data_IF_328783292431
#
_entry.id   IF_328783292431
#
_cell.length_a   1.000
_cell.length_b   1.000
_cell.length_c   1.000
_cell.angle_alpha   90.00
_cell.angle_beta   90.00
_cell.angle_gamma   90.00
#
_symmetry.space_group_name_H-M   'P 1'
#
loop_
_entity.id
_entity.type
_entity.pdbx_description
1 polymer ?
#
# COMPACT_ATOMS: atom_id res chain seq x y z
N UNK A 1 -2.09 -32.77 39.98
CA UNK A 1 -2.93 -32.48 38.66
C UNK A 1 -2.94 -31.65 37.30
N UNK A 2 -3.42 -32.58 36.84
CA UNK A 2 -2.93 -32.80 35.39
C UNK A 2 -3.41 -31.77 34.82
N UNK A 3 -2.62 -30.73 33.95
CA UNK A 3 -2.97 -29.66 33.70
C UNK A 3 -3.60 -30.01 32.00
N UNK A 4 -4.60 -30.48 31.54
CA UNK A 4 -5.13 -30.13 30.23
C UNK A 4 -4.78 -29.02 29.63
N UNK A 5 -3.94 -28.92 29.35
CA UNK A 5 -3.36 -27.84 28.37
C UNK A 5 -3.89 -28.11 26.85
N UNK A 6 -5.08 -27.63 26.77
CA UNK A 6 -5.98 -27.60 25.15
C UNK A 6 -4.99 -26.02 24.20
N UNK A 7 -4.72 -26.25 23.59
CA UNK A 7 -4.29 -25.53 22.61
C UNK A 7 -5.43 -24.32 22.25
N UNK A 8 -4.82 -23.32 22.43
CA UNK A 8 -5.79 -22.03 22.41
C UNK A 8 -6.39 -21.93 21.11
N UNK A 9 -7.94 -22.18 21.11
CA UNK A 9 -8.54 -22.42 19.70
C UNK A 9 -8.68 -20.78 19.22
N UNK A 10 -7.78 -20.75 17.91
CA UNK A 10 -7.60 -19.95 17.32
C UNK A 10 -9.64 -19.27 16.27
N UNK A 11 -10.23 -18.64 16.57
CA UNK A 11 -11.20 -18.03 15.60
C UNK A 11 -10.86 -17.28 14.59
N UNK A 12 -11.13 -17.36 13.25
CA UNK A 12 -11.12 -16.66 12.15
C UNK A 12 -11.75 -14.96 12.30
N UNK A 13 -10.47 -14.06 11.96
CA UNK A 13 -11.18 -12.56 12.20
C UNK A 13 -11.37 -12.21 10.61
N UNK A 14 -10.15 -11.96 9.88
CA UNK A 14 -10.36 -11.34 8.54
C UNK A 14 -9.00 -12.24 7.84
N UNK A 15 -9.45 -11.85 6.60
CA UNK A 15 -9.15 -12.41 5.23
C UNK A 15 -7.85 -11.36 4.45
N UNK A 16 -6.79 -11.03 4.21
CA UNK A 16 -6.05 -9.77 3.54
C UNK A 16 -5.41 -10.36 2.38
N UNK A 17 -4.88 -9.93 1.01
CA UNK A 17 -3.94 -10.44 0.34
C UNK A 17 -3.01 -9.85 0.35
N UNK A 18 -2.35 -9.29 1.23
CA UNK A 18 -0.72 -8.96 1.87
C UNK A 18 -0.48 -8.96 3.34
N UNK A 19 0.82 -9.58 3.64
CA UNK A 19 1.27 -9.73 5.20
C UNK A 19 1.19 -8.48 5.95
N UNK A 20 1.22 -7.08 4.62
CA UNK A 20 1.18 -5.78 5.60
C UNK A 20 0.07 -5.71 5.56
N UNK A 21 -1.10 -5.70 5.38
CA UNK A 21 -2.41 -5.47 5.40
C UNK A 21 -2.65 -6.62 6.59
N UNK A 22 -2.31 -7.61 6.70
CA UNK A 22 -2.64 -8.09 8.11
C UNK A 22 -2.18 -8.13 8.88
N UNK A 23 -0.87 -7.25 9.27
CA UNK A 23 -0.41 -6.73 10.22
C UNK A 23 -0.69 -5.59 10.54
N UNK A 24 -1.53 -4.28 9.49
CA UNK A 24 -1.91 -3.31 9.66
C UNK A 24 -3.73 -3.60 10.06
N UNK A 25 -4.55 -4.41 9.99
CA UNK A 25 -5.62 -5.09 10.40
C UNK A 25 -5.39 -5.64 11.90
N UNK A 26 -4.43 -6.56 12.04
CA UNK A 26 -4.03 -6.65 13.65
C UNK A 26 -4.09 -5.57 14.77
N UNK A 27 -3.33 -4.30 14.46
CA UNK A 27 -3.11 -3.27 14.66
C UNK A 27 -4.66 -2.59 14.92
N UNK A 28 -5.45 -2.59 13.93
CA UNK A 28 -6.80 -2.13 13.94
C UNK A 28 -7.27 -3.01 14.80
N UNK A 29 -6.95 -3.90 15.24
CA UNK A 29 -8.13 -5.20 15.89
C UNK A 29 -8.56 -4.56 16.66
N UNK A 30 -8.22 -4.09 17.96
CA UNK A 30 -8.93 -3.46 19.12
C UNK A 30 -7.73 -2.12 19.69
N UNK A 31 -8.24 -1.52 20.76
CA UNK A 31 -7.50 -0.86 21.59
C UNK A 31 -6.21 -1.18 22.23
N UNK A 32 -5.78 -2.14 22.05
CA UNK A 32 -4.68 -2.55 22.96
C UNK A 32 -3.39 -3.03 21.52
N UNK A 33 -2.55 -2.89 22.32
CA UNK A 33 -1.23 -3.18 21.64
C UNK A 33 -0.44 -4.70 21.90
N UNK A 34 0.23 -4.99 20.53
CA UNK A 34 0.63 -6.61 20.50
C UNK A 34 1.97 -6.62 20.30
N UNK A 35 2.78 -7.45 20.64
CA UNK A 35 4.17 -7.49 19.85
C UNK A 35 4.38 -8.83 19.41
N UNK A 36 5.55 -9.36 18.82
CA UNK A 36 5.49 -10.69 18.27
C UNK A 36 6.01 -11.24 19.33
N UNK A 37 5.48 -12.79 19.47
CA UNK A 37 5.65 -13.85 20.23
C UNK A 37 6.21 -14.93 19.76
N UNK A 38 7.85 -15.14 20.20
CA UNK A 38 8.75 -16.10 19.26
C UNK A 38 7.98 -17.28 20.16
N UNK A 39 7.59 -18.20 18.67
CA UNK A 39 7.32 -19.61 18.72
C UNK A 39 8.29 -20.09 18.71
N UNK A 40 8.75 -20.77 19.71
CA UNK A 40 9.91 -21.80 20.16
C UNK A 40 8.58 -23.29 19.85
N UNK A 41 8.42 -24.05 19.12
CA UNK A 41 8.17 -25.16 18.32
C UNK A 41 7.53 -25.45 17.03
N UNK A 42 7.69 -26.62 16.52
CA UNK A 42 7.14 -27.28 15.26
C UNK A 42 5.68 -26.98 14.75
N UNK A 43 4.41 -25.89 15.44
CA UNK A 43 3.16 -25.79 15.28
C UNK A 43 2.97 -24.57 14.62
N UNK A 44 3.25 -24.68 13.25
CA UNK A 44 2.40 -24.09 12.47
C UNK A 44 3.38 -22.92 11.59
N UNK A 45 3.10 -22.69 10.59
CA UNK A 45 3.68 -21.30 9.62
C UNK A 45 3.37 -19.71 9.87
N UNK A 46 2.59 -19.94 10.85
CA UNK A 46 1.71 -18.58 11.44
C UNK A 46 2.59 -17.63 12.68
N UNK A 47 2.43 -16.09 12.46
CA UNK A 47 2.89 -15.53 13.11
C UNK A 47 2.31 -15.27 13.82
N UNK A 48 2.69 -15.56 15.47
CA UNK A 48 1.73 -14.99 16.55
C UNK A 48 2.23 -13.63 17.32
N UNK A 49 1.14 -12.83 18.03
CA UNK A 49 1.39 -11.47 18.74
C UNK A 49 0.63 -11.96 19.69
N UNK A 50 1.57 -11.59 20.62
CA UNK A 50 0.90 -11.39 22.30
C UNK A 50 0.54 -9.67 22.59
N UNK A 51 -0.77 -9.68 23.68
CA UNK A 51 -0.92 -8.49 23.99
C UNK A 51 0.23 -8.25 25.32
N UNK A 52 0.32 -6.71 25.10
CA UNK A 52 1.27 -6.13 26.18
C UNK A 52 0.74 -5.29 26.62
N UNK A 53 -0.93 -4.95 26.78
CA UNK A 53 -1.46 -3.88 27.48
C UNK A 53 -1.90 -4.50 28.91
N UNK A 54 -1.86 -6.04 29.00
CA UNK A 54 -2.17 -6.69 30.26
C UNK A 54 -1.33 -7.27 30.83
N UNK A 55 -1.24 -7.28 31.89
CA UNK A 55 0.35 -8.34 32.73
C UNK A 55 -0.42 -9.57 32.39
N UNK A 56 -0.46 -10.30 32.24
CA UNK A 56 -0.21 -11.85 32.05
C UNK A 56 -1.40 -12.70 31.32
N UNK A 57 -1.44 -11.75 30.08
CA UNK A 57 -2.70 -11.47 29.68
C UNK A 57 -2.82 -13.07 28.41
N UNK A 58 -3.99 -13.55 28.24
CA UNK A 58 -4.23 -14.87 27.25
C UNK A 58 -4.15 -14.45 25.74
N UNK A 59 -4.78 -13.28 25.78
CA UNK A 59 -5.15 -12.92 24.44
C UNK A 59 -3.68 -12.71 23.06
N UNK A 60 -4.26 -13.80 22.41
CA UNK A 60 -3.11 -13.83 21.35
C UNK A 60 -4.26 -13.97 20.07
N UNK A 61 -3.20 -12.81 18.65
CA UNK A 61 -3.93 -12.78 17.25
C UNK A 61 -2.31 -13.44 16.67
N UNK A 62 -2.86 -14.56 15.64
CA UNK A 62 -1.92 -15.42 14.90
C UNK A 62 -2.43 -14.76 13.55
N UNK A 63 -1.77 -14.72 12.56
CA UNK A 63 -1.73 -14.13 11.24
C UNK A 63 -0.74 -15.56 10.52
N UNK A 64 -1.78 -16.34 9.44
CA UNK A 64 -1.68 -17.01 9.15
C UNK A 64 -1.63 -17.34 7.78
N UNK A 65 -0.39 -17.38 6.88
CA UNK A 65 -0.20 -17.61 5.36
C UNK A 65 -0.64 -18.90 4.62
N UNK A 66 -1.73 -18.80 4.36
CA UNK A 66 -2.97 -19.71 3.63
C UNK A 66 -2.21 -19.95 1.95
N UNK A 67 -1.51 -20.91 2.12
CA UNK A 67 -1.67 -21.32 0.28
C UNK A 67 -2.58 -22.23 0.19
N UNK A 68 -3.56 -22.26 0.14
CA UNK A 68 -5.05 -23.43 -0.38
C UNK A 68 -4.39 -24.08 -1.54
N UNK A 69 -3.78 -25.14 -2.04
CA UNK A 69 -3.41 -26.10 -3.10
C UNK A 69 -4.42 -26.36 -4.13
N UNK A 70 -5.33 -25.59 -4.11
CA UNK A 70 -6.37 -25.17 -5.14
C UNK A 70 -5.60 -23.99 -6.20
N UNK A 71 -5.02 -24.18 -7.35
CA UNK A 71 -4.37 -23.70 -8.28
C UNK A 71 -4.61 -21.85 -8.64
N UNK A 72 -5.86 -21.53 -7.67
CA UNK A 72 -7.04 -20.52 -8.24
C UNK A 72 -6.87 -19.41 -6.93
N UNK A 73 -6.47 -20.21 -5.72
CA UNK A 73 -6.71 -18.95 -4.72
C UNK A 73 -5.44 -18.14 -4.42
N UNK A 74 -5.31 -16.95 -4.24
CA UNK A 74 -4.21 -16.50 -4.40
C UNK A 74 -3.56 -16.24 -3.14
N UNK A 75 -2.31 -16.42 -2.49
CA UNK A 75 -2.01 -16.42 -0.65
C UNK A 75 -2.62 -15.31 -0.24
N UNK A 76 -3.41 -16.17 0.66
CA UNK A 76 -3.96 -15.32 1.92
C UNK A 76 -3.41 -15.46 3.20
N UNK A 77 -3.16 -14.18 3.68
CA UNK A 77 -3.03 -13.80 4.93
C UNK A 77 -4.42 -13.66 5.82
N UNK A 78 -4.19 -14.95 6.78
CA UNK A 78 -5.90 -14.83 7.75
C UNK A 78 -5.12 -14.67 9.23
N UNK A 79 -5.70 -13.56 9.50
CA UNK A 79 -6.07 -12.80 11.09
C UNK A 79 -7.13 -14.10 11.65
N UNK A 80 -6.83 -14.70 12.72
CA UNK A 80 -7.01 -15.18 14.01
C UNK A 80 -6.72 -14.66 15.56
N UNK A 81 -7.70 -15.20 15.69
CA UNK A 81 -7.68 -14.67 17.43
C UNK A 81 -7.99 -16.02 18.36
N UNK A 82 -7.39 -15.74 19.52
CA UNK A 82 -7.70 -16.43 20.70
C UNK A 82 -7.21 -15.94 21.84
N UNK A 83 -8.11 -16.44 22.88
CA UNK A 83 -7.48 -15.78 24.34
C UNK A 83 -7.97 -14.75 24.85
N UNK A 84 -8.69 -14.94 25.95
CA UNK A 84 -9.25 -13.19 26.55
C UNK A 84 -7.96 -12.26 26.90
N UNK A 85 -8.62 -11.17 27.00
CA UNK A 85 -7.68 -9.87 28.07
C UNK A 85 -7.80 -9.91 29.22
N UNK A 86 -6.88 -10.27 30.13
CA UNK A 86 -6.62 -9.75 31.40
C UNK A 86 -7.09 -8.67 32.07
N UNK A 87 -7.70 -8.48 33.36
CA UNK A 87 -7.91 -7.26 33.76
C UNK A 87 -6.79 -5.88 34.18
N UNK A 88 -5.59 -6.84 34.48
CA UNK A 88 -4.66 -5.80 34.79
C UNK A 88 -3.80 -5.22 33.91
N UNK A 89 -3.95 -4.01 33.71
CA UNK A 89 -2.84 -3.10 32.84
C UNK A 89 -2.06 -2.89 32.67
N UNK A 90 -0.45 -3.29 32.16
CA UNK A 90 0.80 -2.69 32.25
C UNK A 90 1.34 -1.30 31.84
N UNK A 91 2.50 -1.07 32.57
CA UNK A 91 3.35 0.15 31.81
C UNK A 91 4.26 -0.01 30.80
N UNK A 92 3.80 -1.29 29.98
CA UNK A 92 4.84 -2.03 28.78
C UNK A 92 4.07 -0.84 27.66
N UNK A 93 4.87 -0.43 26.74
CA UNK A 93 5.37 0.06 25.82
C UNK A 93 5.49 -0.85 24.51
N UNK A 94 4.97 -0.58 23.20
CA UNK A 94 5.25 -0.99 21.79
C UNK A 94 6.68 -0.19 22.05
N UNK A 95 7.90 -1.13 20.94
CA UNK A 95 8.59 -0.15 20.66
C UNK A 95 8.43 -0.12 18.65
N UNK A 96 8.61 1.21 18.75
CA UNK A 96 8.44 1.42 17.54
C UNK A 96 6.86 2.39 17.38
N UNK A 97 6.60 2.77 15.90
CA UNK A 97 5.11 3.17 15.83
C UNK A 97 4.20 2.15 15.54
N UNK A 98 2.55 2.40 16.22
CA UNK A 98 2.07 1.33 15.37
C UNK A 98 1.59 1.82 13.94
N UNK A 99 1.29 0.52 13.05
CA UNK A 99 1.40 1.04 11.49
C UNK A 99 -0.28 1.54 11.66
N UNK A 100 -1.23 1.27 12.23
CA UNK A 100 -2.54 2.39 12.20
C UNK A 100 -2.22 3.70 12.23
N UNK A 101 -1.34 4.52 12.71
CA UNK A 101 -1.30 5.83 12.45
C UNK A 101 0.07 6.27 12.11
N UNK A 102 1.04 5.27 11.92
CA UNK A 102 2.12 5.38 11.25
C UNK A 102 2.32 5.75 9.50
N UNK A 103 1.28 5.33 9.05
CA UNK A 103 1.15 6.32 7.75
C UNK A 103 0.96 7.69 7.44
N UNK A 104 0.31 8.32 8.69
CA UNK A 104 -0.09 9.77 8.73
C UNK A 104 1.19 10.24 9.44
N UNK A 105 1.72 9.62 10.47
CA UNK A 105 3.24 10.06 11.09
C UNK A 105 4.28 10.60 9.76
N UNK A 106 4.42 9.65 8.92
CA UNK A 106 5.14 9.82 7.63
C UNK A 106 4.31 10.61 6.86
N UNK A 107 3.25 10.85 6.78
CA UNK A 107 2.84 12.11 5.61
C UNK A 107 3.17 13.37 6.24
N UNK A 108 2.92 13.86 7.58
CA UNK A 108 3.04 14.64 7.81
C UNK A 108 4.55 14.63 8.51
N UNK A 109 5.29 14.08 8.88
CA UNK A 109 6.56 14.44 8.65
C UNK A 109 7.83 14.49 7.30
N UNK A 110 7.04 13.96 6.34
CA UNK A 110 7.26 14.26 4.61
C UNK A 110 7.28 15.79 4.36
N UNK A 111 6.13 16.04 4.81
CA UNK A 111 5.73 17.96 4.87
C UNK A 111 6.41 18.67 5.36
N UNK A 112 7.89 18.21 6.32
CA UNK A 112 8.00 19.40 7.18
C UNK A 112 7.68 19.01 8.60
N UNK A 113 6.53 18.97 9.10
CA UNK A 113 6.11 19.25 10.28
C UNK A 113 7.02 18.61 11.29
N UNK A 114 6.90 20.28 12.31
CA UNK A 114 8.04 19.39 13.49
C UNK A 114 7.42 18.23 14.46
N UNK A 115 8.29 17.12 15.54
CA UNK A 115 7.87 16.09 15.84
C UNK A 115 6.41 16.60 16.84
N UNK A 116 7.16 17.75 17.61
CA UNK A 116 5.82 18.19 18.67
C UNK A 116 4.75 18.48 17.74
N UNK A 117 4.74 19.02 17.04
CA UNK A 117 3.17 19.62 16.17
C UNK A 117 2.78 18.29 15.56
N UNK A 118 3.18 17.31 14.85
CA UNK A 118 3.01 16.24 14.69
C UNK A 118 1.58 15.63 15.96
N UNK A 119 2.72 15.15 17.10
CA UNK A 119 1.96 14.70 18.09
C UNK A 119 0.41 15.33 18.39
N UNK A 120 0.93 16.68 18.45
CA UNK A 120 -0.37 17.61 18.54
C UNK A 120 -1.56 17.42 17.52
N UNK A 121 -1.16 17.03 16.23
CA UNK A 121 -1.84 17.07 14.57
C UNK A 121 -2.64 15.84 15.10
N UNK A 122 -1.77 14.80 15.69
CA UNK A 122 -2.38 12.87 15.86
C UNK A 122 -3.45 13.05 17.22
N UNK A 123 -2.85 14.10 18.01
CA UNK A 123 -4.32 14.11 19.55
C UNK A 123 -5.39 14.74 18.84
N UNK A 124 -5.43 15.85 18.13
CA UNK A 124 -6.60 16.44 18.03
C UNK A 124 -7.22 16.06 16.78
N UNK A 125 -6.82 14.99 16.05
CA UNK A 125 -7.30 14.32 14.84
C UNK A 125 -7.59 13.20 15.47
N UNK A 126 -7.77 12.60 16.59
CA UNK A 126 -8.54 11.51 17.46
C UNK A 126 -9.01 11.85 18.89
N UNK A 127 -9.54 13.40 18.57
CA UNK A 127 -9.91 13.83 20.16
C UNK A 127 -10.93 12.79 20.85
N UNK A 128 -11.74 12.61 19.75
CA UNK A 128 -13.50 11.94 19.49
C UNK A 128 -12.93 10.44 19.51
N UNK A 129 -11.75 9.95 19.44
CA UNK A 129 -11.76 8.33 19.16
C UNK A 129 -10.78 7.97 20.30
N UNK A 130 -10.75 7.60 21.60
CA UNK A 130 -10.19 7.08 22.56
C UNK A 130 -9.21 5.92 22.43
N UNK A 131 -9.87 4.86 21.52
CA UNK A 131 -9.13 3.69 20.74
C UNK A 131 -7.96 4.19 20.31
N UNK A 132 -8.24 5.25 19.37
CA UNK A 132 -6.80 5.56 18.48
C UNK A 132 -5.78 6.14 19.67
N UNK A 133 -5.94 6.73 20.57
CA UNK A 133 -5.13 8.04 21.33
C UNK A 133 -4.33 7.18 21.97
N UNK A 134 -5.14 5.73 22.13
CA UNK A 134 -3.68 5.03 23.01
C UNK A 134 -2.48 4.48 22.38
N UNK A 135 -3.24 4.54 20.54
CA UNK A 135 -1.81 4.09 19.42
C UNK A 135 -0.94 5.23 19.70
N UNK A 136 -1.21 6.43 19.51
CA UNK A 136 -0.44 7.75 18.70
C UNK A 136 1.05 7.85 20.01
N UNK A 137 1.74 7.86 19.19
CA UNK A 137 3.69 7.69 19.50
C UNK A 137 3.85 8.46 20.30
N UNK A 138 4.61 8.54 21.30
CA UNK A 138 5.39 9.52 21.75
C UNK A 138 6.55 10.30 21.16
N UNK A 139 7.21 11.48 21.53
CA UNK A 139 8.06 12.31 21.06
C UNK A 139 9.23 11.59 20.47
N UNK A 140 9.61 10.67 21.42
CA UNK A 140 11.13 9.65 21.15
C UNK A 140 10.74 9.19 20.01
N UNK A 141 9.73 8.81 19.54
CA UNK A 141 8.92 7.63 18.39
C UNK A 141 9.15 8.42 17.30
N UNK A 142 8.18 9.15 17.34
CA UNK A 142 8.49 10.45 16.01
C UNK A 142 9.70 10.93 15.51
N UNK A 143 10.74 11.70 16.54
CA UNK A 143 11.69 12.00 16.14
C UNK A 143 13.07 10.57 15.85
N UNK A 144 12.92 9.52 16.28
CA UNK A 144 13.63 8.90 15.48
C UNK A 144 12.82 7.98 14.26
N UNK A 145 11.89 8.28 13.94
CA UNK A 145 11.18 7.75 12.69
C UNK A 145 11.31 8.60 11.91
N UNK A 146 11.31 10.44 11.69
CA UNK A 146 12.39 10.96 11.54
C UNK A 146 13.47 10.91 10.76
N UNK A 147 14.55 10.44 11.96
CA UNK A 147 16.12 9.98 11.67
C UNK A 147 15.99 9.24 10.63
N UNK A 148 14.87 7.92 10.65
CA UNK A 148 14.86 6.80 9.85
C UNK A 148 14.52 7.36 8.37
N UNK A 149 13.47 8.25 8.13
CA UNK A 149 13.00 8.85 6.59
C UNK A 149 13.98 10.01 6.08
N UNK A 150 14.80 10.43 6.88
CA UNK A 150 15.69 10.97 6.37
C UNK A 150 16.89 10.19 5.86
N UNK A 151 17.08 9.16 6.50
CA UNK A 151 18.18 8.64 6.08
C UNK A 151 18.04 7.27 4.88
N UNK A 152 16.97 6.84 4.56
CA UNK A 152 16.37 6.35 3.81
C UNK A 152 16.39 7.45 2.14
N UNK A 153 15.79 8.50 2.50
CA UNK A 153 15.73 9.72 1.51
C UNK A 153 17.35 9.70 0.72
N UNK A 154 18.29 9.96 1.87
CA UNK A 154 19.68 9.66 1.31
C UNK A 154 19.95 8.47 0.66
N UNK A 155 19.11 7.35 0.54
CA UNK A 155 19.97 6.22 -0.03
C UNK A 155 19.41 5.87 -1.23
N UNK A 156 17.96 6.66 -1.69
CA UNK A 156 17.82 6.73 -3.09
C UNK A 156 18.66 6.74 -4.35
N UNK A 157 18.83 5.70 -5.17
CA UNK A 157 19.86 5.83 -6.00
C UNK A 157 18.98 7.28 -7.18
N UNK A 158 19.94 8.40 -7.30
CA UNK A 158 18.73 9.17 -8.31
C UNK A 158 19.12 10.45 -7.51
N UNK A 159 20.03 10.98 -6.28
CA UNK A 159 20.10 12.35 -6.42
C UNK A 159 21.42 12.78 -6.92
N UNK A 160 21.68 13.02 -7.76
CA UNK A 160 23.27 13.64 -8.23
C UNK A 160 23.83 14.56 -7.61
N UNK A 161 25.12 14.04 -7.01
CA UNK A 161 26.14 14.44 -5.55
C UNK A 161 26.79 16.19 -6.35
N UNK A 162 26.26 17.52 -5.96
CA UNK A 162 26.85 18.13 -5.82
C UNK A 162 27.50 18.30 -4.41
N UNK A 163 28.77 18.15 -4.37
CA UNK A 163 29.65 17.66 -3.42
C UNK A 163 29.91 19.36 -2.41
N UNK A 164 29.33 19.71 -2.12
CA UNK A 164 30.08 20.55 -1.08
C UNK A 164 30.78 20.44 0.38
N UNK A 165 32.51 20.16 0.10
CA UNK A 165 33.13 20.36 1.09
C UNK A 165 32.91 20.70 2.33
N UNK A 166 32.92 20.38 3.48
CA UNK A 166 32.78 20.78 4.40
C UNK A 166 34.16 19.75 5.73
N UNK A 167 35.05 21.10 5.89
CA UNK A 167 35.85 20.14 6.32
C UNK A 167 35.96 19.84 8.18
N UNK A 168 36.61 18.84 8.61
CA UNK A 168 36.02 18.27 9.65
C UNK A 168 36.26 19.22 10.88
N UNK A 169 35.90 19.41 12.11
CA UNK A 169 36.93 19.50 13.37
C UNK A 169 36.37 18.94 14.41
N UNK A 170 36.44 17.21 14.96
CA UNK A 170 36.23 17.50 16.04
C UNK A 170 35.34 17.67 17.82
N UNK A 171 35.03 16.57 18.06
CA UNK A 171 34.37 16.57 19.51
C UNK A 171 35.14 17.47 20.30
N UNK A 172 34.03 18.14 21.21
CA UNK A 172 34.24 17.47 22.95
C UNK A 172 33.01 18.37 23.74
N UNK A 173 32.32 18.24 24.70
CA UNK A 173 31.16 18.29 25.51
C UNK A 173 30.64 19.59 25.90
N UNK A 174 29.65 20.30 26.00
CA UNK A 174 29.44 21.18 27.93
C UNK A 174 29.01 22.15 27.18
N UNK A 175 27.33 22.25 27.69
CA UNK A 175 26.49 23.24 28.11
C UNK A 175 26.53 24.40 27.98
N UNK A 176 25.83 25.47 27.56
CA UNK A 176 24.98 26.97 28.03
C UNK A 176 24.07 27.32 27.38
N UNK A 177 22.92 27.65 27.69
CA UNK A 177 22.09 28.62 27.48
C UNK A 177 21.69 29.80 26.34
N UNK A 178 20.06 29.98 25.91
CA UNK A 178 19.87 30.50 25.33
C UNK A 178 20.17 31.70 24.42
N UNK A 179 19.22 31.79 23.04
CA UNK A 179 18.97 32.76 22.47
C UNK A 179 18.17 32.87 21.39
N UNK A 180 17.30 33.63 21.24
CA UNK A 180 15.72 33.40 20.25
C UNK A 180 16.24 34.22 19.40
N UNK A 181 16.03 33.97 18.13
CA UNK A 181 15.39 35.23 17.06
C UNK A 181 14.19 34.77 16.07
N UNK A 182 13.23 34.78 16.44
CA UNK A 182 12.20 34.62 15.05
C UNK A 182 12.42 35.35 13.86
N UNK A 183 12.29 35.08 12.93
CA UNK A 183 12.54 35.77 11.77
C UNK A 183 10.83 35.17 10.51
N UNK A 184 10.14 36.44 10.91
CA UNK A 184 9.22 35.85 9.43
C UNK A 184 9.22 36.59 8.17
N UNK A 185 8.76 36.28 7.31
CA UNK A 185 8.90 37.26 6.01
C UNK A 185 7.89 36.51 5.31
N UNK A 186 6.87 37.51 4.77
CA UNK A 186 5.83 37.73 4.03
C UNK A 186 5.62 37.67 2.50
N UNK A 187 4.38 37.37 2.41
CA UNK A 187 3.69 37.30 1.25
C UNK A 187 3.37 38.36 0.22
N UNK A 188 3.32 37.69 -1.21
CA UNK A 188 2.89 38.87 -2.16
C UNK A 188 2.76 38.54 -3.16
N UNK A 189 1.43 38.83 -3.29
CA UNK A 189 0.37 38.53 -4.55
C UNK A 189 0.26 39.84 -5.61
N UNK A 190 -0.05 38.87 -7.04
CA UNK A 190 -0.08 39.89 -7.96
C UNK A 190 -0.92 39.32 -8.82
N UNK A 191 -1.85 39.92 -9.79
CA UNK A 191 -2.87 38.87 -10.24
C UNK A 191 -2.65 39.43 -12.11
N UNK A 192 -3.12 38.84 -12.76
CA UNK A 192 -3.90 38.90 -13.75
C UNK A 192 -3.43 39.96 -15.03
N UNK A 193 -3.43 39.54 -16.55
CA UNK A 193 -4.13 40.01 -17.62
C UNK A 193 -4.27 39.03 -18.79
N UNK A 194 -5.45 39.12 -19.24
CA UNK A 194 -6.15 37.81 -20.30
C UNK A 194 -6.30 38.46 -21.51
N UNK A 195 -5.96 37.75 -22.90
CA UNK A 195 -6.73 38.32 -23.94
C UNK A 195 -6.79 36.96 -25.02
N UNK A 196 -7.55 36.31 -25.08
CA UNK A 196 -8.44 35.97 -26.40
C UNK A 196 -7.32 35.88 -27.80
N UNK A 197 -7.22 34.29 -27.36
CA UNK A 197 -7.34 33.43 -29.28
C UNK A 197 -8.20 32.07 -29.01
N UNK A 198 -9.41 32.56 -29.18
CA UNK A 198 -10.12 31.38 -29.72
C UNK A 198 -10.34 30.99 -30.84
N UNK A 199 -10.76 29.74 -31.34
CA UNK A 199 -11.33 28.95 -32.28
C UNK A 199 -10.34 27.83 -33.41
N UNK A 200 -9.03 27.47 -33.19
CA UNK A 200 -8.39 26.54 -33.50
C UNK A 200 -7.78 25.40 -33.27
N UNK A 201 -7.45 25.22 -31.93
CA UNK A 201 -7.05 24.09 -31.02
C UNK A 201 -7.82 22.72 -30.69
N UNK A 202 -9.23 22.51 -30.83
CA UNK A 202 -10.00 21.66 -30.95
C UNK A 202 -10.10 20.25 -31.62
N UNK A 203 -9.40 20.86 -32.96
CA UNK A 203 -9.40 19.21 -34.70
C UNK A 203 -8.41 19.10 -34.66
N UNK A 204 -6.94 19.96 -33.78
CA UNK A 204 -6.15 19.59 -33.85
C UNK A 204 -5.39 18.48 -32.71
N UNK A 205 -5.87 18.34 -31.21
CA UNK A 205 -5.86 17.71 -30.25
C UNK A 205 -6.23 16.65 -30.30
N UNK A 206 -7.35 16.63 -30.80
CA UNK A 206 -7.51 14.71 -30.63
C UNK A 206 -6.89 14.05 -31.37
N UNK A 207 -6.41 14.79 -32.78
CA UNK A 207 -5.80 13.52 -33.79
C UNK A 207 -4.15 13.80 -33.22
N UNK A 208 -3.77 14.82 -32.49
CA UNK A 208 -2.49 14.40 -31.80
C UNK A 208 -2.34 13.48 -30.76
N UNK A 209 -3.31 13.16 -30.21
CA UNK A 209 -3.52 12.65 -28.59
C UNK A 209 -4.01 10.89 -29.24
N UNK A 210 -4.57 11.14 -30.55
CA UNK A 210 -4.77 9.30 -30.86
C UNK A 210 -3.42 8.39 -31.68
N UNK A 211 -2.85 9.54 -31.86
CA UNK A 211 -1.37 8.95 -32.22
C UNK A 211 -0.80 8.78 -31.61
N UNK A 212 -0.22 8.89 -30.41
CA UNK A 212 0.44 9.31 -29.54
C UNK A 212 0.08 7.75 -28.09
N UNK A 213 -1.41 7.52 -28.42
CA UNK A 213 -1.85 6.42 -27.57
C UNK A 213 -1.22 5.05 -28.47
N UNK A 214 -1.26 4.99 -30.08
CA UNK A 214 -1.25 4.21 -30.84
C UNK A 214 0.55 3.56 -30.27
N UNK A 215 1.36 4.72 -30.54
CA UNK A 215 2.53 4.07 -30.20
C UNK A 215 3.26 3.14 -29.09
N UNK A 216 1.91 4.17 -27.80
CA UNK A 216 2.06 3.62 -26.51
C UNK A 216 1.79 2.05 -26.14
N UNK A 217 1.06 1.73 -26.64
CA UNK A 217 0.52 0.25 -26.43
C UNK A 217 1.11 -1.04 -27.99
N UNK A 218 2.37 0.07 -28.09
CA UNK A 218 2.73 -0.86 -29.45
C UNK A 218 3.08 -2.21 -29.16
N UNK A 219 2.59 -3.31 -29.96
CA UNK A 219 2.30 -5.39 -29.72
C UNK A 219 4.07 -5.82 -29.69
N UNK A 220 4.86 -5.31 -30.22
CA UNK A 220 6.16 -5.77 -29.92
C UNK A 220 6.91 -5.13 -28.79
N UNK A 221 6.56 -3.69 -28.81
CA UNK A 221 7.08 -3.37 -27.24
C UNK A 221 6.47 -4.06 -26.15
N UNK A 222 5.14 -4.00 -26.28
CA UNK A 222 4.63 -4.69 -25.11
C UNK A 222 4.74 -6.11 -24.63
N UNK A 223 4.76 -6.64 -26.14
CA UNK A 223 5.36 -8.85 -25.60
C UNK A 223 6.91 -8.37 -25.16
N UNK A 224 7.75 -7.61 -25.52
CA UNK A 224 8.90 -7.82 -25.39
C UNK A 224 9.31 -6.93 -23.70
N UNK A 225 8.06 -6.14 -23.05
CA UNK A 225 8.28 -5.49 -21.91
C UNK A 225 7.92 -6.76 -20.90
N UNK A 226 6.81 -6.72 -21.60
CA UNK A 226 6.46 -8.25 -20.51
C UNK A 226 6.90 -9.04 -20.56
N UNK A 227 7.31 -10.05 -21.68
CA UNK A 227 8.19 -10.88 -21.41
C UNK A 227 9.15 -10.35 -20.48
N UNK A 228 10.80 -9.45 -20.47
CA UNK A 228 11.52 -9.18 -19.48
C UNK A 228 10.85 -8.88 -18.24
N UNK A 229 9.58 -8.37 -18.03
CA UNK A 229 9.28 -7.84 -16.95
C UNK A 229 7.66 -8.38 -16.74
N UNK A 230 7.19 -9.37 -16.50
CA UNK A 230 6.06 -10.45 -15.57
C UNK A 230 5.08 -9.36 -15.07
N UNK A 231 5.98 -8.28 -14.15
CA UNK A 231 4.73 -7.85 -13.18
C UNK A 231 4.86 -6.46 -13.73
N UNK A 232 5.35 -5.94 -14.77
CA UNK A 232 4.88 -4.64 -15.24
C UNK A 232 3.16 -4.24 -15.84
N UNK A 233 2.39 -5.23 -16.38
CA UNK A 233 1.00 -4.98 -16.90
C UNK A 233 0.23 -5.57 -14.91
N UNK A 234 0.81 -5.69 -13.89
CA UNK A 234 -0.31 -5.48 -12.40
C UNK A 234 -0.73 -4.75 -12.41
N UNK A 235 -1.94 -4.51 -12.16
CA UNK A 235 -2.95 -3.51 -11.94
C UNK A 235 -3.46 -2.68 -12.87
N UNK A 236 -3.07 -3.34 -14.21
CA UNK A 236 -3.54 -2.42 -15.42
C UNK A 236 -4.88 -3.23 -15.79
N UNK A 237 -5.65 -2.46 -16.07
CA UNK A 237 -6.87 -2.48 -16.65
C UNK A 237 -7.56 -3.13 -18.03
N UNK A 238 -7.96 -3.55 -18.30
CA UNK A 238 -8.22 -4.46 -19.82
C UNK A 238 -9.79 -4.63 -19.78
N UNK A 239 -10.41 -4.99 -21.36
CA UNK A 239 -11.59 -5.68 -21.85
C UNK A 239 -11.60 -6.68 -21.96
N UNK A 240 -13.02 -7.72 -21.79
CA UNK A 240 -13.03 -8.59 -22.61
C UNK A 240 -14.33 -8.59 -23.01
N UNK A 241 -14.47 -8.95 -24.16
CA UNK A 241 -15.63 -8.70 -25.16
C UNK A 241 -16.42 -10.19 -24.87
N UNK A 242 -17.79 -10.12 -24.56
CA UNK A 242 -18.75 -11.23 -24.62
C UNK A 242 -19.52 -10.99 -25.53
N UNK A 243 -19.78 -12.05 -26.37
CA UNK A 243 -21.60 -11.99 -27.25
C UNK A 243 -21.63 -12.61 -27.07
N UNK A 244 -23.57 -12.85 -26.49
CA UNK A 244 -24.65 -13.30 -26.57
C UNK A 244 -25.94 -13.60 -27.64
N UNK A 245 -26.23 -14.10 -27.52
CA UNK A 245 -27.43 -13.94 -28.42
C UNK A 245 -28.84 -14.05 -26.86
N UNK A 246 -29.64 -12.73 -27.06
CA UNK A 246 -30.51 -12.39 -26.62
C UNK A 246 -31.67 -13.53 -26.56
N UNK A 247 -32.04 -14.46 -25.69
CA UNK A 247 -33.58 -15.15 -25.98
C UNK A 247 -34.87 -15.15 -26.85
N UNK A 248 -34.68 -13.25 -27.27
CA UNK A 248 -36.24 -12.92 -28.34
C UNK A 248 -35.99 -12.27 -29.30
N UNK A 249 -34.58 -11.90 -29.72
CA UNK A 249 -34.10 -11.54 -31.01
C UNK A 249 -33.27 -11.92 -31.25
N UNK A 250 -32.97 -12.49 -32.34
CA UNK A 250 -31.35 -13.34 -32.78
C UNK A 250 -30.68 -12.04 -33.00
N UNK A 251 -30.69 -11.09 -32.64
CA UNK A 251 -29.46 -10.03 -32.43
C UNK A 251 -28.40 -10.45 -31.29
N UNK A 252 -27.68 -10.17 -31.90
CA UNK A 252 -25.81 -10.43 -31.08
C UNK A 252 -25.64 -9.59 -30.67
N UNK A 253 -25.74 -9.52 -28.91
CA UNK A 253 -25.69 -7.88 -28.03
C UNK A 253 -24.10 -9.06 -27.82
N UNK A 254 -23.03 -7.49 -28.08
CA UNK A 254 -22.08 -7.43 -27.43
C UNK A 254 -21.98 -6.79 -26.31
N UNK A 255 -21.34 -7.38 -25.00
CA UNK A 255 -21.40 -6.63 -24.11
C UNK A 255 -19.50 -6.28 -22.88
N UNK A 256 -19.38 -5.56 -22.82
CA UNK A 256 -17.55 -5.40 -22.78
C UNK A 256 -17.72 -5.30 -20.63
N UNK A 257 -16.86 -5.93 -20.65
CA UNK A 257 -16.65 -6.13 -18.81
C UNK A 257 -15.46 -5.48 -18.81
N UNK A 258 -14.89 -5.06 -17.81
CA UNK A 258 -13.57 -4.47 -17.17
C UNK A 258 -13.02 -5.42 -16.77
N UNK A 259 -12.14 -6.03 -16.48
CA UNK A 259 -11.34 -6.63 -15.61
C UNK A 259 -9.56 -6.20 -15.27
N UNK A 260 -8.84 -6.58 -13.93
CA UNK A 260 -7.69 -5.87 -13.94
C UNK A 260 -6.87 -7.28 -13.56
N UNK A 261 -5.42 -7.09 -14.54
CA UNK A 261 -4.22 -8.09 -14.26
C UNK A 261 -3.80 -7.89 -12.31
N UNK A 262 -4.10 -8.77 -11.81
CA UNK A 262 -4.08 -9.05 -10.16
C UNK A 262 -2.70 -9.44 -10.28
N UNK A 263 -2.04 -10.47 -11.43
CA UNK A 263 -0.36 -10.91 -10.59
C UNK A 263 0.03 -11.74 -12.35
N UNK A 264 1.16 -12.46 -12.13
CA UNK A 264 1.47 -13.41 -13.00
C UNK A 264 1.99 -14.84 -12.32
N UNK A 265 1.72 -15.31 -13.44
CA UNK A 265 2.42 -16.73 -13.16
C UNK A 265 3.52 -17.57 -14.01
N UNK A 266 4.51 -17.98 -12.87
CA UNK A 266 5.84 -18.94 -13.95
C UNK A 266 5.55 -19.93 -13.37
N UNK A 267 5.15 -21.14 -14.01
CA UNK A 267 5.43 -22.34 -13.35
C UNK A 267 6.29 -23.17 -14.37
N UNK A 268 7.79 -22.67 -13.76
CA UNK A 268 9.16 -23.37 -14.06
C UNK A 268 9.41 -23.50 -15.95
N UNK A 269 9.38 -24.28 -16.51
CA UNK A 269 9.96 -24.68 -18.13
C UNK A 269 8.14 -24.14 -18.61
N UNK A 270 7.20 -23.50 -17.88
CA UNK A 270 6.26 -23.28 -18.86
C UNK A 270 6.12 -21.74 -19.73
N UNK A 271 5.41 -21.38 -20.19
CA UNK A 271 4.95 -19.64 -20.66
C UNK A 271 4.34 -19.26 -19.15
N UNK A 272 5.14 -18.31 -19.38
CA UNK A 272 4.29 -16.90 -18.30
C UNK A 272 2.96 -16.49 -18.58
N UNK A 273 1.82 -17.51 -17.14
CA UNK A 273 0.32 -16.42 -17.56
C UNK A 273 0.13 -15.47 -17.17
N UNK A 274 -0.54 -14.73 -17.53
CA UNK A 274 -1.17 -13.80 -16.10
C UNK A 274 -2.72 -13.78 -15.96
N UNK A 275 -2.63 -13.37 -14.40
CA UNK A 275 -3.94 -13.43 -13.96
C UNK A 275 -5.16 -12.42 -13.91
N UNK A 276 -5.83 -12.46 -14.74
CA UNK A 276 -6.83 -11.38 -14.71
C UNK A 276 -8.35 -11.37 -14.29
N UNK A 277 -8.81 -10.55 -13.17
CA UNK A 277 -10.04 -10.66 -12.64
C UNK A 277 -10.98 -10.08 -13.04
N UNK A 278 -12.09 -10.44 -13.67
CA UNK A 278 -12.62 -9.54 -14.34
C UNK A 278 -14.32 -8.90 -13.14
N UNK A 279 -14.96 -8.33 -13.42
CA UNK A 279 -16.09 -7.40 -13.19
C UNK A 279 -17.11 -9.01 -12.58
N UNK A 280 -17.40 -9.46 -13.03
CA UNK A 280 -18.05 -10.93 -12.97
C UNK A 280 -17.49 -11.89 -11.66
N UNK A 281 -16.14 -11.42 -11.51
CA UNK A 281 -15.73 -12.30 -10.57
C UNK A 281 -14.64 -13.63 -11.56
N UNK A 282 -15.47 -13.43 -12.60
CA UNK A 282 -14.04 -14.38 -13.69
C UNK A 282 -12.66 -14.34 -13.41
N UNK A 283 -12.14 -15.13 -13.12
CA UNK A 283 -10.78 -15.05 -12.98
C UNK A 283 -10.23 -15.77 -13.94
N UNK A 284 -9.39 -15.29 -15.04
CA UNK A 284 -9.21 -15.56 -16.49
C UNK A 284 -7.22 -15.55 -16.56
N UNK A 285 -6.70 -17.06 -17.11
CA UNK A 285 -5.14 -17.06 -17.08
C UNK A 285 -4.96 -16.42 -18.43
N UNK A 286 -4.00 -15.27 -18.82
CA UNK A 286 -4.13 -15.35 -19.82
C UNK A 286 -2.60 -15.25 -20.62
N UNK A 287 -2.18 -15.93 -22.00
CA UNK A 287 -0.59 -15.94 -22.37
C UNK A 287 -0.57 -14.16 -22.44
N UNK A 288 0.98 -14.49 -22.88
CA UNK A 288 1.72 -12.79 -23.01
C UNK A 288 1.00 -12.35 -23.91
N UNK A 289 0.47 -13.15 -25.71
CA UNK A 289 -0.10 -12.70 -26.65
C UNK A 289 -1.17 -12.10 -26.89
N UNK A 290 -2.31 -12.68 -26.05
CA UNK A 290 -3.66 -12.83 -25.50
C UNK A 290 -3.57 -11.41 -24.53
N UNK A 291 -3.18 -11.12 -23.48
CA UNK A 291 -2.99 -10.10 -22.64
C UNK A 291 -2.23 -8.69 -23.39
N UNK A 292 -1.39 -8.99 -24.53
CA UNK A 292 -1.38 -7.39 -25.28
C UNK A 292 -2.14 -7.95 -26.49
N UNK A 293 -3.30 -8.37 -26.86
CA UNK A 293 -4.41 -7.97 -27.59
C UNK A 293 -5.37 -7.25 -26.85
N UNK A 294 -5.67 -8.14 -25.50
CA UNK A 294 -6.85 -7.32 -24.70
C UNK A 294 -6.22 -5.81 -24.59
N UNK A 295 -5.20 -5.61 -23.84
CA UNK A 295 -4.30 -4.20 -23.44
C UNK A 295 -5.03 -3.44 -24.46
N UNK A 296 -3.99 -3.80 -25.76
CA UNK A 296 -4.68 -2.77 -26.89
C UNK A 296 -6.22 -2.77 -27.09
N UNK A 297 -7.12 -3.56 -27.48
CA UNK A 297 -8.00 -3.63 -27.20
C UNK A 297 -8.93 -2.67 -26.45
N UNK A 298 -8.57 -2.78 -25.38
CA UNK A 298 -9.19 -1.71 -24.23
C UNK A 298 -8.48 -0.29 -24.55
N UNK A 299 -7.46 0.25 -25.05
CA UNK A 299 -6.93 1.01 -25.07
C UNK A 299 -7.31 1.72 -26.53
N UNK A 300 -7.75 1.39 -27.43
CA UNK A 300 -8.07 1.48 -28.57
C UNK A 300 -9.75 2.06 -28.28
N UNK A 301 -10.19 1.30 -27.08
CA UNK A 301 -11.92 1.86 -26.68
C UNK A 301 -11.47 2.90 -25.72
N UNK A 302 -10.63 3.30 -25.53
CA UNK A 302 -10.45 4.63 -24.77
C UNK A 302 -10.56 4.32 -23.30
N UNK A 303 -9.64 3.34 -22.60
CA UNK A 303 -10.08 2.95 -21.41
C UNK A 303 -8.81 3.10 -20.98
N UNK A 304 -8.39 3.63 -20.05
CA UNK A 304 -7.20 4.42 -19.01
C UNK A 304 -6.60 2.55 -18.77
N UNK A 305 -6.09 2.29 -19.40
CA UNK A 305 -5.59 0.96 -18.86
C UNK A 305 -4.37 0.52 -18.40
N UNK A 306 -3.49 1.76 -17.50
CA UNK A 306 -2.57 1.49 -17.09
C UNK A 306 -2.80 2.03 -15.20
N UNK A 307 -4.10 2.83 -15.01
CA UNK A 307 -4.81 3.33 -13.89
C UNK A 307 -3.81 4.65 -13.45
N UNK A 308 -2.94 5.37 -13.95
CA UNK A 308 -2.54 6.38 -14.54
C UNK A 308 -3.51 7.76 -14.38
N UNK A 309 -3.56 8.56 -13.56
CA UNK A 309 -4.21 9.58 -13.46
C UNK A 309 -3.87 10.30 -15.05
N UNK A 310 -5.00 10.78 -16.12
CA UNK A 310 -4.74 11.25 -17.44
C UNK A 310 -4.38 12.72 -16.70
N UNK A 311 -3.20 12.86 -17.10
CA UNK A 311 -2.43 14.52 -16.90
C UNK A 311 -3.56 15.61 -17.36
N UNK A 312 -4.53 16.15 -17.00
CA UNK A 312 -5.63 17.12 -17.68
C UNK A 312 -5.15 18.46 -17.49
#
# INVERSE_FOLDING_TARGET
>A
MARGSSAPTYCPVSTHTTLEDAILALHAHDAFEYVTAYNYGAFGNGRVYRCISHEDCERRLRILESTKDEEEIPVTFQLAAAGEHGDQVTNRKRVGIDLSVKGEVDGLLARGVTPKKCLLALQNKYADQPEMLVKVPDEGQVRNRLLTLRKHNRKSPGATTTALSLRGRKRRAEWDESSESEMEVEVENSAVEESTRSKRHEEIATVESDIEEEERFDKEKLTKEFAALPGRPVFWSILKKTKYIRDKSEDVVTEWMTGQVIGWQTKGNSSTKWVVRYTDGEIRLLELEELVDEIRSAAKLGLNVTDRPLDL
#
